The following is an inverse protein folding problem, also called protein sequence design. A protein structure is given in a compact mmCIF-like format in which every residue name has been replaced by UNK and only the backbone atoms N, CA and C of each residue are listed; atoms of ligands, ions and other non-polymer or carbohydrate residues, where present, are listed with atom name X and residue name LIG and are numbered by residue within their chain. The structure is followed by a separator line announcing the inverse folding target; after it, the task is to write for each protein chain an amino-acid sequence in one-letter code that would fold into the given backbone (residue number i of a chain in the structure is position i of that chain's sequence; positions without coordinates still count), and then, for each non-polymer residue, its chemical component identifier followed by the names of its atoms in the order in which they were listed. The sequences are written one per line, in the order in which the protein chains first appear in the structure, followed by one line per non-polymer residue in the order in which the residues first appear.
data_IF_425046825876
#
_entry.id   IF_425046825876
#
_cell.length_a   1.000
_cell.length_b   1.000
_cell.length_c   1.000
_cell.angle_alpha   90.00
_cell.angle_beta   90.00
_cell.angle_gamma   90.00
#
_symmetry.space_group_name_H-M   'P 1'
#
loop_
_entity.id
_entity.type
_entity.pdbx_description
1 polymer ?
#
# COMPACT_ATOMS: atom_id res chain seq x y z
N UNK A 1 -11.13 -14.21 14.78
CA UNK A 1 -11.44 -12.80 14.00
C UNK A 1 -11.52 -11.12 14.19
N UNK A 2 -12.73 -11.35 14.65
CA UNK A 2 -13.29 -9.71 15.20
C UNK A 2 -11.77 -9.38 15.73
N UNK A 3 -11.09 -10.03 17.07
CA UNK A 3 -10.29 -9.35 17.97
C UNK A 3 -9.02 -9.00 17.58
N UNK A 4 -8.65 -9.20 16.36
CA UNK A 4 -7.19 -9.85 16.15
C UNK A 4 -7.34 -8.49 15.07
N UNK A 5 -8.13 -8.21 14.26
CA UNK A 5 -8.07 -7.03 13.37
C UNK A 5 -8.53 -6.10 14.04
N UNK A 6 -9.63 -6.23 15.18
CA UNK A 6 -9.81 -4.79 15.71
C UNK A 6 -8.66 -4.07 16.68
N UNK A 7 -7.70 -5.36 17.11
CA UNK A 7 -6.15 -4.50 17.76
C UNK A 7 -5.59 -4.33 16.71
N UNK A 8 -5.78 -4.44 16.19
CA UNK A 8 -4.48 -3.81 14.53
C UNK A 8 -5.11 -2.37 14.17
N UNK A 9 -6.67 -2.24 13.85
CA UNK A 9 -7.38 -1.24 13.78
C UNK A 9 -6.89 -0.20 15.14
N UNK A 10 -7.24 -0.76 16.09
CA UNK A 10 -7.31 0.11 17.24
C UNK A 10 -6.09 0.84 17.51
N UNK A 11 -5.13 0.20 17.50
CA UNK A 11 -3.33 1.11 17.16
C UNK A 11 -2.95 1.97 16.17
N UNK A 12 -4.14 2.20 15.24
CA UNK A 12 -3.97 3.19 14.01
C UNK A 12 -5.59 3.97 13.70
N UNK A 13 -6.73 3.70 14.48
CA UNK A 13 -8.25 4.42 13.87
C UNK A 13 -8.05 5.44 14.85
N UNK A 14 -7.78 6.63 15.16
CA UNK A 14 -8.37 7.77 15.23
C UNK A 14 -9.83 8.16 15.51
N UNK A 15 -10.69 8.61 15.49
CA UNK A 15 -11.83 8.95 16.02
C UNK A 15 -12.16 9.43 14.51
N UNK A 16 -11.51 9.84 13.45
CA UNK A 16 -11.52 10.23 11.53
C UNK A 16 -11.45 8.57 11.03
N UNK A 17 -11.62 7.39 11.41
CA UNK A 17 -11.08 5.99 10.66
C UNK A 17 -11.96 5.68 9.27
N UNK A 18 -11.48 6.11 8.35
CA UNK A 18 -11.97 6.00 6.97
C UNK A 18 -12.53 4.58 6.85
N UNK A 19 -13.61 4.16 6.09
CA UNK A 19 -13.86 3.03 5.56
C UNK A 19 -13.41 2.49 4.94
N UNK A 20 -13.04 0.93 4.64
CA UNK A 20 -11.66 -0.29 4.25
C UNK A 20 -11.64 0.38 3.01
N UNK A 21 -12.86 0.55 2.19
CA UNK A 21 -13.04 0.98 1.03
C UNK A 21 -12.24 2.14 0.49
N UNK A 22 -12.30 3.29 1.60
CA UNK A 22 -11.50 4.47 0.98
C UNK A 22 -10.41 4.25 1.40
N UNK A 23 -9.45 3.56 2.41
CA UNK A 23 -7.95 3.50 2.84
C UNK A 23 -7.47 2.34 1.30
N UNK A 24 -8.20 1.62 0.49
CA UNK A 24 -7.71 1.21 -0.53
C UNK A 24 -8.26 2.23 -1.64
N UNK A 25 -8.68 3.48 -2.10
CA UNK A 25 -9.23 4.24 -3.06
C UNK A 25 -7.34 4.88 -2.95
N UNK A 26 -7.50 5.77 -1.67
CA UNK A 26 -6.07 6.29 -1.18
C UNK A 26 -4.31 5.15 -1.83
N UNK A 27 -4.79 4.00 -1.73
CA UNK A 27 -3.83 3.72 -2.12
C UNK A 27 -3.17 3.86 -3.43
N UNK A 28 -4.02 4.02 -4.55
CA UNK A 28 -4.17 4.55 -5.62
C UNK A 28 -3.04 6.07 -6.13
N UNK A 29 -3.13 6.98 -5.46
CA UNK A 29 -2.58 8.20 -5.51
C UNK A 29 -1.63 8.31 -4.58
N UNK A 30 -1.13 7.31 -3.68
CA UNK A 30 0.10 7.21 -2.50
C UNK A 30 0.76 6.14 -3.73
N UNK A 31 0.41 5.06 -4.18
CA UNK A 31 1.36 4.27 -4.99
C UNK A 31 2.27 4.99 -6.43
N UNK A 32 1.11 5.81 -6.92
CA UNK A 32 1.73 7.05 -8.64
C UNK A 32 2.32 7.96 -7.64
N UNK A 33 2.39 8.48 -7.11
CA UNK A 33 2.83 9.82 -6.31
C UNK A 33 3.82 9.53 -5.80
N UNK A 34 4.61 8.25 -4.95
CA UNK A 34 5.97 7.67 -4.01
C UNK A 34 6.47 7.33 -5.40
N UNK A 35 6.13 6.28 -7.09
CA UNK A 35 6.46 5.91 -7.85
C UNK A 35 7.42 6.61 -8.31
N UNK A 36 6.27 8.16 -8.95
CA UNK A 36 6.75 8.70 -10.17
C UNK A 36 7.99 9.88 -9.24
N UNK A 37 7.94 9.79 -7.91
CA UNK A 37 8.61 10.91 -7.69
C UNK A 37 10.11 10.39 -7.18
N UNK A 38 9.97 9.11 -7.02
CA UNK A 38 11.25 7.94 -7.12
C UNK A 38 12.17 8.17 -8.51
N UNK A 39 10.79 7.99 -9.82
CA UNK A 39 11.88 8.16 -11.48
C UNK A 39 12.10 9.80 -11.22
N UNK A 40 11.63 10.19 -11.12
CA UNK A 40 11.72 11.86 -11.53
C UNK A 40 12.96 12.30 -10.81
N UNK A 41 13.39 11.84 -9.27
CA UNK A 41 14.71 11.73 -8.62
C UNK A 41 15.65 11.63 -9.20
N UNK A 42 15.85 10.33 -10.40
CA UNK A 42 16.99 9.35 -10.15
C UNK A 42 17.15 9.30 -12.10
N UNK A 43 16.01 9.80 -12.73
CA UNK A 43 16.45 9.92 -14.33
C UNK A 43 16.11 11.14 -14.79
N UNK A 44 16.74 11.89 -15.54
CA UNK A 44 15.96 13.22 -16.42
C UNK A 44 15.41 12.84 -17.23
N UNK A 45 15.38 11.54 -18.00
CA UNK A 45 14.71 11.51 -19.75
C UNK A 45 13.58 10.61 -19.10
N UNK A 46 12.11 10.77 -19.36
CA UNK A 46 10.99 11.13 -19.30
C UNK A 46 10.32 9.31 -19.46
N UNK A 47 11.43 8.93 -20.49
CA UNK A 47 10.85 7.17 -20.72
C UNK A 47 11.39 6.59 -19.66
N UNK A 48 12.43 6.70 -19.17
CA UNK A 48 13.21 6.22 -18.07
C UNK A 48 12.29 6.75 -16.68
N UNK A 49 12.32 7.66 -16.47
CA UNK A 49 11.26 7.86 -15.28
C UNK A 49 9.78 7.02 -15.25
N UNK A 50 9.22 7.33 -16.08
CA UNK A 50 8.17 5.87 -16.43
C UNK A 50 8.25 4.77 -16.16
N UNK A 51 9.28 3.90 -17.03
CA UNK A 51 9.79 2.52 -16.54
C UNK A 51 9.84 2.07 -15.29
N UNK A 52 10.65 3.03 -14.09
CA UNK A 52 11.51 2.67 -12.98
C UNK A 52 10.18 2.63 -11.83
N UNK A 53 9.33 4.22 -12.52
CA UNK A 53 7.89 4.15 -11.58
C UNK A 53 7.08 3.20 -11.59
N UNK A 54 7.00 2.42 -12.84
CA UNK A 54 5.89 1.37 -13.02
C UNK A 54 6.54 -0.23 -12.30
N UNK A 55 7.85 -0.07 -12.19
CA UNK A 55 8.64 -1.02 -11.13
C UNK A 55 8.25 -0.65 -10.06
N UNK A 56 8.70 0.24 -9.38
CA UNK A 56 8.40 0.44 -7.99
C UNK A 56 7.18 0.60 -7.91
N UNK A 57 5.96 0.92 -8.46
CA UNK A 57 4.85 0.49 -8.26
C UNK A 57 4.62 -0.61 -7.83
N UNK A 58 4.68 -1.10 -9.00
CA UNK A 58 4.48 -2.62 -8.92
C UNK A 58 4.89 -3.63 -7.60
N UNK A 59 6.41 -3.12 -7.18
CA UNK A 59 6.76 -3.65 -6.17
C UNK A 59 6.11 -3.53 -4.91
N UNK A 60 6.00 -1.80 -4.38
CA UNK A 60 4.85 -1.75 -3.63
C UNK A 60 3.69 -2.35 -3.72
N UNK A 61 2.69 -2.37 -4.44
CA UNK A 61 1.72 -3.48 -4.60
C UNK A 61 1.67 -5.04 -4.60
N UNK A 62 2.78 -5.34 -4.50
CA UNK A 62 3.28 -6.71 -4.15
C UNK A 62 3.70 -7.32 -2.40
N UNK A 63 3.97 -6.17 -2.14
CA UNK A 63 4.72 -5.84 -0.78
C UNK A 63 3.54 -5.88 -0.19
N UNK A 64 2.56 -4.94 -0.56
CA UNK A 64 1.70 -4.41 0.05
C UNK A 64 0.60 -5.72 -0.03
N UNK A 65 0.45 -6.46 -1.14
CA UNK A 65 -0.36 -7.49 -1.23
C UNK A 65 0.03 -8.59 -0.25
N UNK A 66 1.54 -9.16 -0.26
CA UNK A 66 2.30 -9.94 0.30
C UNK A 66 1.57 -9.96 1.68
N UNK A 67 1.91 -8.45 2.55
CA UNK A 67 1.53 -8.05 4.19
C UNK A 67 0.21 -8.78 3.98
N UNK A 68 -0.52 -8.27 3.63
CA UNK A 68 -2.06 -8.16 3.53
C UNK A 68 -2.49 -10.10 3.28
N UNK A 69 -1.67 -11.00 2.44
CA UNK A 69 -2.00 -13.00 2.57
C UNK A 69 -1.57 -13.27 4.04
N UNK A 70 -0.51 -12.56 4.23
CA UNK A 70 -0.04 -13.22 5.08
C UNK A 70 -0.96 -13.21 6.97
N UNK A 71 -1.08 -11.30 6.47
CA UNK A 71 -2.40 -11.22 7.74
C UNK A 71 -3.65 -12.14 7.87
N UNK A 72 -3.81 -12.16 6.95
CA UNK A 72 -5.33 -13.24 6.40
C UNK A 72 -4.90 -14.42 6.93
N UNK A 73 -3.69 -14.98 6.39
CA UNK A 73 -3.39 -16.29 6.83
C UNK A 73 -3.41 -16.60 7.96
N UNK A 74 -2.67 -16.06 8.51
CA UNK A 74 -2.49 -15.80 10.63
C UNK A 74 -4.06 -15.67 11.09
N UNK A 75 -4.60 -14.97 10.07
CA UNK A 75 -6.43 -14.80 10.36
C UNK A 75 -7.27 -16.16 10.62
N UNK A 76 -6.75 -17.03 9.61
CA UNK A 76 -7.52 -18.53 9.82
C UNK A 76 -6.88 -19.41 10.14
N UNK A 77 -5.14 -19.08 10.89
CA UNK A 77 -5.05 -19.80 11.99
C UNK A 77 -5.42 -19.82 13.48
N UNK A 78 -6.08 -18.55 13.75
CA UNK A 78 -6.51 -17.69 14.99
C UNK A 78 -7.88 -17.60 15.18
#
# INVERSE_FOLDING_TARGET
MISFLSKLMFLGVGPEAMSGWEQVLYLIPLVVCTSLVYGGTRYEDWRQIRVEALKIGSWLLVLTACVFAVALLLSFFN
#
